data_IF_669964407937
#
_entry.id   IF_669964407937
#
_cell.length_a   1.000
_cell.length_b   1.000
_cell.length_c   1.000
_cell.angle_alpha   90.00
_cell.angle_beta   90.00
_cell.angle_gamma   90.00
#
_symmetry.space_group_name_H-M   'P 1'
#
loop_
_entity.id
_entity.type
_entity.pdbx_description
1 polymer ?
#
# COMPACT_ATOMS: atom_id res chain seq x y z
N UNK A 1 -8.92 11.63 20.78
CA UNK A 1 -7.89 11.02 19.76
C UNK A 1 -7.97 11.77 18.52
N UNK A 2 -6.56 11.98 17.97
CA UNK A 2 -6.18 12.50 16.44
C UNK A 2 -6.45 12.03 15.83
N UNK A 3 -6.85 11.79 14.81
CA UNK A 3 -7.12 11.47 13.66
C UNK A 3 -5.43 11.67 12.99
N UNK A 4 -4.79 10.42 13.11
CA UNK A 4 -3.33 10.46 12.37
C UNK A 4 -3.97 9.83 10.94
N UNK A 5 -3.81 10.53 10.17
CA UNK A 5 -4.16 10.25 8.72
C UNK A 5 -2.43 9.72 8.39
N UNK A 6 -1.97 8.26 8.19
CA UNK A 6 -0.78 8.08 8.47
C UNK A 6 -0.41 7.80 6.75
N UNK A 7 0.24 8.56 6.13
CA UNK A 7 1.02 8.83 5.32
C UNK A 7 1.82 7.87 4.99
N UNK A 8 1.92 6.56 4.35
CA UNK A 8 2.94 5.58 4.39
C UNK A 8 3.80 6.00 3.58
N UNK A 9 5.01 5.91 4.03
CA UNK A 9 6.52 5.77 3.31
C UNK A 9 7.24 4.73 3.71
N UNK A 10 7.42 3.80 2.77
CA UNK A 10 8.02 2.64 2.58
C UNK A 10 8.94 2.69 2.14
N UNK A 11 10.14 2.48 2.76
CA UNK A 11 11.84 2.64 2.72
C UNK A 11 12.34 1.07 2.69
N UNK A 12 12.55 0.37 1.58
CA UNK A 12 12.85 -1.25 0.99
C UNK A 12 13.95 -1.17 0.91
N UNK A 13 14.77 -2.26 1.58
CA UNK A 13 15.89 -2.73 0.99
C UNK A 13 15.85 -3.99 0.37
N UNK A 14 16.42 -3.99 -0.81
CA UNK A 14 15.88 -5.14 -1.77
C UNK A 14 17.10 -5.73 -1.68
N UNK A 15 16.85 -7.06 -1.13
CA UNK A 15 17.83 -7.95 -0.96
C UNK A 15 17.05 -9.52 -1.93
N UNK A 16 17.80 -9.59 -3.39
CA UNK A 16 17.19 -10.73 -4.07
C UNK A 16 17.84 -11.95 -3.90
N UNK A 17 17.34 -12.92 -3.57
CA UNK A 17 17.52 -14.30 -3.52
C UNK A 17 16.56 -15.27 -3.85
N UNK A 18 16.91 -15.60 -5.24
CA UNK A 18 15.67 -16.63 -5.92
C UNK A 18 16.28 -17.89 -5.68
N UNK A 19 14.58 -18.74 -5.89
CA UNK A 19 14.59 -19.44 -6.27
C UNK A 19 13.27 -20.25 -5.64
N UNK A 20 12.29 -20.35 -6.56
CA UNK A 20 10.79 -20.58 -5.95
C UNK A 20 10.08 -19.23 -5.48
N UNK A 21 9.48 -18.57 -6.66
CA UNK A 21 9.31 -16.66 -7.21
C UNK A 21 8.69 -16.71 -5.65
N UNK A 22 8.58 -16.54 -4.59
CA UNK A 22 8.24 -15.61 -3.57
C UNK A 22 9.29 -14.57 -3.02
N UNK A 23 8.79 -13.65 -3.68
CA UNK A 23 9.80 -12.09 -2.92
C UNK A 23 9.42 -11.61 -1.74
N UNK A 24 10.45 -11.73 -0.90
CA UNK A 24 10.60 -11.27 0.62
C UNK A 24 11.06 -9.93 0.86
N UNK A 25 10.19 -8.96 1.68
CA UNK A 25 10.62 -7.58 1.19
C UNK A 25 10.54 -7.38 2.95
N UNK A 26 11.32 -6.62 3.50
CA UNK A 26 11.31 -5.71 5.03
C UNK A 26 11.65 -4.62 5.22
N UNK A 27 10.80 -3.91 5.60
CA UNK A 27 10.89 -2.04 5.94
C UNK A 27 10.71 -1.84 7.43
N UNK A 28 11.30 -1.01 7.54
CA UNK A 28 11.59 -0.20 9.05
C UNK A 28 10.06 0.87 8.46
N UNK A 29 9.67 1.27 9.06
CA UNK A 29 8.29 2.64 9.92
C UNK A 29 8.33 3.95 10.46
N UNK A 30 9.03 4.57 10.21
CA UNK A 30 9.36 5.85 11.01
C UNK A 30 7.64 7.16 11.53
N UNK A 31 7.94 7.68 12.49
CA UNK A 31 7.19 8.64 12.62
C UNK A 31 7.59 9.73 11.46
N UNK A 32 6.35 10.50 10.98
CA UNK A 32 6.21 11.39 10.25
C UNK A 32 6.86 12.70 10.88
N UNK A 33 7.66 13.38 9.89
CA UNK A 33 8.67 14.42 10.73
C UNK A 33 9.87 14.19 11.40
N UNK A 34 10.13 12.94 11.83
CA UNK A 34 11.00 12.07 12.89
C UNK A 34 12.34 12.30 12.47
N UNK A 35 12.43 12.39 10.96
CA UNK A 35 13.99 12.12 10.07
C UNK A 35 14.78 10.93 9.82
N UNK A 36 14.20 9.77 10.32
CA UNK A 36 13.92 8.25 10.21
C UNK A 36 14.58 8.32 11.56
N UNK A 37 14.53 8.80 12.53
CA UNK A 37 15.11 8.39 14.12
C UNK A 37 13.58 8.10 14.98
N UNK A 38 13.39 8.06 14.89
CA UNK A 38 11.81 7.22 15.73
C UNK A 38 11.10 6.12 14.57
N UNK A 39 11.18 4.93 14.76
CA UNK A 39 10.77 3.71 14.35
C UNK A 39 9.55 3.29 15.14
N UNK A 40 8.32 3.00 14.25
CA UNK A 40 6.96 2.74 14.83
C UNK A 40 6.56 1.87 14.37
N UNK A 41 6.97 0.72 13.21
CA UNK A 41 6.49 -0.43 13.20
C UNK A 41 7.21 -1.19 12.29
N UNK A 42 7.05 -2.13 12.11
CA UNK A 42 7.83 -3.05 10.95
C UNK A 42 7.28 -3.80 10.43
N UNK A 43 7.39 -3.34 8.93
CA UNK A 43 6.80 -4.27 7.22
C UNK A 43 7.56 -5.47 7.04
N UNK A 44 6.29 -6.71 7.09
CA UNK A 44 7.29 -7.76 6.30
C UNK A 44 6.61 -7.84 5.23
N UNK A 45 6.57 -7.59 3.93
CA UNK A 45 6.12 -8.71 2.78
C UNK A 45 6.62 -9.69 1.80
N UNK A 46 5.25 -10.29 1.74
CA UNK A 46 5.99 -11.11 0.88
C UNK A 46 4.91 -11.48 -0.46
N UNK A 47 5.53 -11.69 -2.00
CA UNK A 47 4.86 -11.38 -3.10
C UNK A 47 4.92 -13.18 -3.86
N UNK A 48 3.89 -13.43 -4.48
CA UNK A 48 3.77 -14.93 -4.65
C UNK A 48 2.97 -14.90 -6.13
N UNK A 49 3.50 -14.88 -7.14
CA UNK A 49 3.57 -14.79 -8.33
C UNK A 49 2.77 -16.11 -8.91
N UNK A 50 1.79 -16.13 -9.58
CA UNK A 50 0.91 -17.08 -10.03
C UNK A 50 0.09 -16.77 -11.28
N UNK A 51 0.21 -17.62 -12.50
CA UNK A 51 -0.85 -17.54 -13.67
C UNK A 51 -1.38 -15.91 -14.36
N UNK A 52 -0.23 -15.04 -14.57
CA UNK A 52 -0.62 -13.79 -14.42
C UNK A 52 -1.40 -12.72 -13.50
N UNK A 53 -1.01 -13.44 -12.39
CA UNK A 53 -1.66 -12.39 -11.01
C UNK A 53 -0.36 -12.62 -9.73
N UNK A 54 -0.37 -11.69 -9.07
CA UNK A 54 0.41 -11.38 -8.22
C UNK A 54 -0.09 -11.40 -6.56
N UNK A 55 -0.13 -11.90 -5.92
CA UNK A 55 -0.40 -12.33 -4.67
C UNK A 55 0.47 -11.51 -3.23
N UNK A 56 0.10 -10.52 -2.90
CA UNK A 56 0.63 -9.62 -1.95
C UNK A 56 0.51 -9.99 -0.65
N UNK A 57 0.94 -10.23 0.30
CA UNK A 57 0.95 -9.88 1.94
C UNK A 57 1.99 -9.49 2.40
N UNK A 58 1.24 -8.49 3.29
CA UNK A 58 2.03 -7.13 4.05
C UNK A 58 1.49 -7.53 5.75
N UNK A 59 2.22 -7.36 6.12
CA UNK A 59 2.36 -7.61 7.97
C UNK A 59 3.10 -6.59 8.69
N UNK A 60 2.53 -6.18 9.58
CA UNK A 60 2.89 -4.88 10.28
C UNK A 60 2.61 -4.68 11.39
N UNK A 61 4.53 -5.31 12.43
CA UNK A 61 4.70 -5.19 13.86
C UNK A 61 4.56 -3.85 13.99
N UNK A 62 4.47 -3.99 15.71
CA UNK A 62 4.98 -3.59 16.67
C UNK A 62 6.31 -3.68 16.47
N UNK A 63 7.01 -2.91 17.71
CA UNK A 63 8.69 -3.06 17.88
C UNK A 63 8.86 -4.40 18.67
N UNK A 64 7.77 -4.70 19.25
CA UNK A 64 7.94 -5.94 20.00
C UNK A 64 7.84 -7.40 19.24
N UNK A 65 7.68 -6.86 17.50
CA UNK A 65 7.36 -7.87 16.76
C UNK A 65 6.08 -8.64 16.76
N UNK A 66 4.79 -8.01 17.26
CA UNK A 66 3.55 -8.11 17.78
C UNK A 66 2.35 -8.22 16.41
N UNK A 67 2.01 -8.70 15.46
CA UNK A 67 1.29 -8.08 14.21
C UNK A 67 0.19 -7.21 15.10
N UNK A 68 0.30 -5.79 13.97
CA UNK A 68 -1.11 -4.91 14.15
C UNK A 68 -1.82 -5.01 13.67
N UNK A 69 -0.99 -4.76 12.09
CA UNK A 69 -2.27 -4.70 10.53
C UNK A 69 -1.69 -6.15 9.38
N UNK A 70 -2.40 -6.52 8.79
CA UNK A 70 -2.41 -7.15 7.60
C UNK A 70 -2.91 -6.78 6.68
N UNK A 71 -2.26 -6.66 5.65
CA UNK A 71 -2.87 -6.45 4.16
C UNK A 71 -2.38 -8.01 3.01
N UNK A 72 -3.76 -8.20 2.49
CA UNK A 72 -3.45 -9.41 1.39
C UNK A 72 -4.28 -8.84 -0.05
N UNK A 73 -3.87 -9.17 -0.93
CA UNK A 73 -3.57 -8.58 -2.04
C UNK A 73 -3.51 -9.10 -3.34
N UNK A 74 -4.27 -9.01 -4.49
CA UNK A 74 -4.19 -9.70 -5.47
C UNK A 74 -4.07 -8.80 -6.46
N UNK A 75 -3.10 -8.52 -7.41
CA UNK A 75 -2.86 -7.68 -8.61
C UNK A 75 -2.82 -8.64 -9.88
N UNK A 76 -3.42 -8.00 -10.45
CA UNK A 76 -3.05 -8.43 -12.15
C UNK A 76 -2.89 -7.67 -12.93
N UNK A 77 -1.67 -7.60 -14.04
CA UNK A 77 -1.08 -6.33 -14.66
C UNK A 77 -0.50 -5.19 -13.77
N UNK A 78 -0.42 -5.41 -12.41
CA UNK A 78 -0.15 -3.86 -11.54
C UNK A 78 -1.22 -3.51 -11.21
N UNK A 79 -2.92 -3.66 -11.62
CA UNK A 79 -3.71 -3.52 -11.49
C UNK A 79 -4.70 -4.33 -10.39
N UNK A 80 -4.92 -3.46 -9.31
CA UNK A 80 -5.50 -3.80 -8.15
C UNK A 80 -7.03 -5.12 -8.56
N UNK A 81 -6.78 -6.24 -7.97
CA UNK A 81 -8.03 -7.10 -8.45
C UNK A 81 -9.01 -6.86 -6.66
N UNK A 82 -7.86 -7.33 -5.66
CA UNK A 82 -8.61 -7.62 -3.94
C UNK A 82 -7.43 -7.13 -3.58
N UNK A 83 -7.97 -6.21 -2.01
CA UNK A 83 -7.23 -6.22 -1.12
C UNK A 83 -8.04 -6.39 0.09
N UNK A 84 -7.91 -7.40 0.91
CA UNK A 84 -8.20 -7.44 2.16
C UNK A 84 -7.18 -7.43 3.26
N UNK A 85 -7.99 -6.49 4.52
CA UNK A 85 -7.35 -5.48 5.45
C UNK A 85 -7.68 -5.95 6.37
N UNK A 86 -7.11 -6.51 7.36
CA UNK A 86 -7.32 -6.49 9.19
C UNK A 86 -6.41 -5.69 9.95
N UNK A 87 -7.10 -4.51 10.62
CA UNK A 87 -6.51 -3.85 11.73
C UNK A 87 -6.23 -4.81 13.26
N UNK A 88 -5.30 -5.47 13.42
CA UNK A 88 -5.49 -6.07 14.67
C UNK A 88 -5.61 -5.91 15.84
N UNK A 89 -5.15 -4.63 16.07
CA UNK A 89 -5.00 -4.19 17.23
C UNK A 89 -7.06 -3.51 17.81
N UNK A 90 -7.38 -3.26 16.17
CA UNK A 90 -9.32 -2.32 16.62
C UNK A 90 -10.13 -3.06 15.89
N UNK A 91 -9.95 -4.55 15.92
CA UNK A 91 -10.34 -5.87 15.26
C UNK A 91 -11.49 -5.28 13.66
N UNK A 92 -10.74 -4.37 13.11
CA UNK A 92 -11.44 -3.52 11.94
C UNK A 92 -10.91 -4.35 11.09
N UNK A 93 -11.92 -5.00 9.77
CA UNK A 93 -11.16 -5.31 8.82
C UNK A 93 -12.30 -4.32 7.46
N UNK A 94 -11.42 -4.66 6.51
CA UNK A 94 -12.08 -3.96 4.98
C UNK A 94 -11.60 -5.02 3.80
N UNK A 95 -12.12 -4.83 3.09
CA UNK A 95 -12.30 -5.56 1.86
C UNK A 95 -12.47 -4.37 0.38
N UNK A 96 -11.44 -3.88 -0.12
CA UNK A 96 -11.55 -3.73 -1.43
C UNK A 96 -11.67 -4.62 -2.63
N UNK A 97 -12.29 -4.44 -3.64
CA UNK A 97 -12.15 -5.63 -5.05
C UNK A 97 -12.72 -4.61 -6.04
N UNK A 98 -12.36 -4.88 -7.19
CA UNK A 98 -12.28 -4.28 -8.57
C UNK A 98 -13.55 -5.20 -9.61
N UNK A 99 -14.56 -5.52 -9.92
CA UNK A 99 -14.83 -6.01 -11.24
C UNK A 99 -15.87 -5.54 -12.41
N UNK A 100 -15.00 -5.42 -13.37
CA UNK A 100 -14.97 -4.75 -14.43
C UNK A 100 -14.89 -2.67 -14.34
N UNK A 101 -15.63 -2.11 -13.94
CA UNK A 101 -15.58 -1.00 -14.18
C UNK A 101 -16.06 -0.29 -12.76
N UNK A 102 -16.16 -1.22 -11.85
CA UNK A 102 -17.29 -0.64 -10.56
C UNK A 102 -16.17 -1.40 -9.43
N UNK A 103 -15.49 -0.50 -8.65
CA UNK A 103 -14.91 -0.41 -7.16
C UNK A 103 -15.77 -1.03 -5.76
N UNK A 104 -15.86 -2.19 -5.68
CA UNK A 104 -16.47 -2.48 -4.44
C UNK A 104 -16.01 -2.43 -3.07
N UNK A 105 -16.43 -1.60 -1.69
CA UNK A 105 -15.87 -1.77 -0.42
C UNK A 105 -16.64 -1.58 0.18
N UNK A 106 -16.20 -2.70 0.97
CA UNK A 106 -16.85 -3.26 2.62
C UNK A 106 -16.02 -3.30 4.17
N UNK A 107 -16.30 -2.77 4.86
CA UNK A 107 -15.86 -2.42 5.95
C UNK A 107 -16.49 -2.62 6.86
N UNK A 108 -15.67 -3.75 8.19
CA UNK A 108 -16.31 -3.97 9.53
C UNK A 108 -15.63 -3.80 10.74
N UNK A 109 -16.82 -3.12 11.82
CA UNK A 109 -15.58 -2.91 12.89
C UNK A 109 -17.23 -3.40 14.22
N UNK A 110 -16.82 -4.16 15.08
CA UNK A 110 -17.42 -4.70 16.36
C UNK A 110 -18.92 -5.15 15.68
N UNK A 111 -18.76 -6.14 14.57
CA UNK A 111 -19.90 -6.69 13.91
C UNK A 111 -20.49 -5.88 12.75
N UNK A 112 -20.45 -4.57 12.91
CA UNK A 112 -21.23 -3.44 12.05
C UNK A 112 -20.56 -3.40 10.76
N UNK A 113 -21.35 -4.05 9.95
CA UNK A 113 -20.86 -3.40 8.39
C UNK A 113 -21.01 -2.65 7.77
N UNK A 114 -20.34 -2.06 6.70
CA UNK A 114 -20.45 -1.36 5.87
C UNK A 114 -19.96 -1.34 4.43
N UNK A 115 -21.24 -1.05 3.76
CA UNK A 115 -20.36 -1.09 1.77
C UNK A 115 -20.67 -0.09 1.27
N UNK A 116 -19.62 0.19 0.25
CA UNK A 116 -19.82 0.97 -0.97
C UNK A 116 -19.54 0.92 -1.97
N UNK A 117 -19.99 1.35 -3.36
CA UNK A 117 -19.03 1.00 -4.89
C UNK A 117 -19.04 2.64 -5.38
N UNK A 118 -17.92 2.51 -6.26
CA UNK A 118 -18.03 3.66 -6.97
C UNK A 118 -17.15 2.98 -8.28
N UNK A 119 -17.89 3.93 -9.42
CA UNK A 119 -17.05 3.58 -11.02
C UNK A 119 -15.65 3.73 -11.03
N UNK A 120 -15.33 2.91 -11.42
CA UNK A 120 -13.51 2.58 -11.57
C UNK A 120 -13.29 3.93 -12.38
N UNK A 121 -12.40 4.64 -11.81
CA UNK A 121 -11.58 5.92 -12.64
C UNK A 121 -10.38 5.61 -12.49
N UNK A 122 -9.53 5.33 -13.58
CA UNK A 122 -8.16 4.69 -13.66
C UNK A 122 -7.09 5.98 -13.90
N UNK A 123 -5.95 6.35 -13.18
CA UNK A 123 -5.25 5.32 -12.47
C UNK A 123 -6.17 4.74 -11.07
N UNK A 124 -6.18 3.75 -10.49
CA UNK A 124 -6.89 3.34 -9.48
C UNK A 124 -5.87 2.65 -8.55
N UNK A 125 -5.33 3.30 -7.26
CA UNK A 125 -4.27 2.71 -6.58
C UNK A 125 -4.64 2.26 -5.31
N UNK A 126 -4.31 1.25 -4.60
CA UNK A 126 -4.30 0.96 -3.19
C UNK A 126 -2.76 1.18 -2.68
N UNK A 127 -3.04 0.41 -1.32
CA UNK A 127 -1.27 0.87 -0.54
C UNK A 127 -0.82 -0.46 -1.50
N UNK A 128 -1.41 -1.58 -1.52
CA UNK A 128 -0.67 -2.88 -2.34
C UNK A 128 -0.32 -2.73 -3.57
N UNK A 129 -0.58 -2.05 -4.54
CA UNK A 129 -0.23 -1.96 -6.08
C UNK A 129 0.60 -0.55 -6.06
N UNK A 130 0.84 0.25 -4.97
CA UNK A 130 1.51 1.67 -5.23
C UNK A 130 2.86 1.76 -5.82
N UNK A 131 3.42 0.54 -5.05
CA UNK A 131 4.84 0.31 -5.59
C UNK A 131 5.17 0.07 -7.08
N UNK A 132 4.13 -0.91 -7.72
CA UNK A 132 4.24 -1.56 -8.74
C UNK A 132 3.43 -0.39 -10.32
N UNK A 133 2.93 0.43 -9.32
CA UNK A 133 2.17 1.46 -9.98
C UNK A 133 3.41 3.21 -10.38
N UNK A 134 4.10 3.51 -9.24
CA UNK A 134 5.12 4.09 -9.75
C UNK A 134 6.68 3.25 -10.43
N UNK A 135 6.64 2.49 -9.89
CA UNK A 135 7.66 1.23 -10.63
C UNK A 135 7.26 1.77 -12.59
N UNK A 136 5.94 1.36 -12.42
CA UNK A 136 5.97 1.51 -14.14
C UNK A 136 5.42 2.79 -14.70
N UNK A 137 5.53 3.77 -13.72
CA UNK A 137 5.09 5.15 -14.69
C UNK A 137 6.32 6.21 -13.71
N UNK A 138 7.43 5.03 -13.71
CA UNK A 138 8.29 6.72 -13.43
C UNK A 138 9.13 7.53 -13.89
N UNK A 139 9.06 7.36 -15.35
CA UNK A 139 9.10 8.87 -16.07
C UNK A 139 8.16 9.93 -16.37
N UNK A 140 6.60 9.72 -15.66
CA UNK A 140 6.08 10.46 -15.33
C UNK A 140 5.74 11.04 -14.11
N UNK A 141 5.80 10.11 -13.68
CA UNK A 141 5.36 10.96 -11.84
C UNK A 141 7.26 11.50 -11.05
N UNK A 142 8.41 11.31 -12.35
CA UNK A 142 9.17 12.45 -11.88
C UNK A 142 9.48 13.58 -12.28
N UNK A 143 8.39 14.15 -13.21
CA UNK A 143 8.30 15.45 -14.15
C UNK A 143 7.33 16.28 -12.62
N UNK A 144 7.68 17.55 -13.40
CA UNK A 144 6.71 18.96 -12.38
C UNK A 144 4.96 18.38 -12.51
N UNK A 145 5.02 18.36 -13.95
CA UNK A 145 3.99 17.89 -14.34
C UNK A 145 2.65 16.79 -13.39
N UNK A 146 3.81 15.60 -13.28
CA UNK A 146 3.20 14.80 -12.64
C UNK A 146 2.08 13.75 -12.84
N UNK A 147 1.48 13.25 -11.81
CA UNK A 147 0.27 11.96 -12.77
C UNK A 147 -0.76 12.29 -11.30
N UNK A 148 -1.96 12.79 -11.98
CA UNK A 148 -3.24 12.47 -11.12
C UNK A 148 -3.75 10.60 -11.12
N UNK A 149 -4.15 10.68 -9.89
CA UNK A 149 -4.06 9.02 -9.90
C UNK A 149 -5.45 9.06 -8.38
N UNK A 150 -6.66 7.99 -8.04
CA UNK A 150 -7.13 7.50 -7.51
C UNK A 150 -6.99 6.75 -6.60
N UNK A 151 -7.07 6.91 -5.19
CA UNK A 151 -6.40 6.20 -4.15
C UNK A 151 -7.56 5.35 -3.88
N UNK A 152 -7.71 4.36 -3.49
CA UNK A 152 -8.46 3.98 -2.86
C UNK A 152 -8.73 3.55 -0.71
N UNK A 153 -9.38 4.16 -0.28
CA UNK A 153 -9.67 4.69 1.15
C UNK A 153 -10.94 3.77 2.11
N UNK A 154 -9.73 2.87 2.32
CA UNK A 154 -11.02 1.42 2.87
C UNK A 154 -11.94 1.72 3.71
N UNK A 155 -11.47 2.59 4.87
CA UNK A 155 -12.18 2.91 6.01
C UNK A 155 -13.18 3.95 5.76
N UNK A 156 -12.93 5.14 4.42
CA UNK A 156 -13.70 6.02 3.99
C UNK A 156 -15.23 5.50 2.92
N UNK A 157 -14.87 3.76 2.81
CA UNK A 157 -15.16 3.67 1.74
C UNK A 157 -15.14 4.58 0.13
N UNK A 158 -14.91 5.04 -0.01
CA UNK A 158 -14.15 6.24 -1.07
C UNK A 158 -13.15 5.90 -1.83
N UNK A 159 -13.14 7.02 -3.03
CA UNK A 159 -12.12 7.62 -3.52
C UNK A 159 -11.43 8.59 -3.25
N UNK A 160 -10.37 8.86 -3.30
CA UNK A 160 -9.43 10.14 -3.01
C UNK A 160 -8.51 10.35 -4.87
N UNK A 161 -8.28 11.50 -5.15
CA UNK A 161 -8.14 11.99 -5.97
C UNK A 161 -6.90 12.54 -5.48
N UNK A 162 -5.46 12.39 -5.82
CA UNK A 162 -4.27 12.80 -5.59
C UNK A 162 -3.31 12.74 -6.75
N UNK A 163 -2.44 13.54 -6.80
CA UNK A 163 -1.09 13.65 -7.85
C UNK A 163 0.17 13.69 -7.02
N UNK A 164 0.66 12.94 -7.84
CA UNK A 164 2.27 12.37 -7.56
C UNK A 164 3.09 12.90 -8.59
N UNK A 165 4.28 13.96 -7.76
CA UNK A 165 4.88 14.16 -8.49
C UNK A 165 6.27 14.24 -7.79
N UNK A 166 7.60 14.27 -8.08
CA UNK A 166 8.88 14.78 -7.78
C UNK A 166 9.49 15.78 -6.96
N UNK A 167 9.19 15.95 -5.73
CA UNK A 167 9.77 17.28 -4.92
C UNK A 167 11.16 17.29 -5.09
N UNK A 168 11.95 16.74 -4.78
CA UNK A 168 13.70 16.43 -4.63
C UNK A 168 14.43 15.44 -4.80
N UNK A 169 15.47 15.45 -4.77
CA UNK A 169 15.94 14.37 -5.15
C UNK A 169 17.43 14.78 -3.60
N UNK A 170 17.61 13.86 -3.15
CA UNK A 170 18.40 13.90 -1.72
C UNK A 170 19.52 12.71 -1.72
N UNK A 171 20.72 13.00 -2.14
CA UNK A 171 21.78 11.90 -1.75
C UNK A 171 21.62 11.89 -0.22
N UNK A 172 21.31 10.84 0.16
CA UNK A 172 21.75 10.12 1.62
C UNK A 172 22.76 8.61 1.88
N UNK A 173 23.70 9.57 2.01
CA UNK A 173 24.79 8.55 1.94
C UNK A 173 25.42 8.45 0.73
N UNK A 174 26.07 7.51 0.12
CA UNK A 174 26.70 6.67 -0.89
C UNK A 174 25.17 6.66 -2.16
N UNK A 175 24.31 6.68 -1.77
CA UNK A 175 23.19 5.91 -2.83
C UNK A 175 23.01 7.25 -3.06
N UNK A 176 22.24 7.58 -4.06
CA UNK A 176 21.04 8.97 -4.44
C UNK A 176 20.00 8.05 -4.48
N UNK A 177 19.17 8.71 -3.65
CA UNK A 177 17.71 9.10 -3.59
C UNK A 177 16.79 10.02 -4.32
#
# INVERSE_FOLDING_TARGET
>A
MRNALCLLIVVGVLGFSSLGFGAKYSADLFELNSNFTKKILKLDMTETSAEGSISITGVFSDLDGKPVFEEKSVLRDAEIVSDDIRQLQTGETARISVEGDTIYFSYEKDGKKKTAQEKLKKPFVTTANFTQFVAKNWSKTTTAEGMELRYGVWFRLDTVGFKIFKVDEKKVGAQTW
#
